data_IF_270584222154
#
_entry.id   IF_270584222154
#
_cell.length_a   1.000
_cell.length_b   1.000
_cell.length_c   1.000
_cell.angle_alpha   90.00
_cell.angle_beta   90.00
_cell.angle_gamma   90.00
#
_symmetry.space_group_name_H-M   'P 1'
#
loop_
_entity.id
_entity.type
_entity.pdbx_description
1 polymer ?
#
# COMPACT_ATOMS: atom_id res chain seq x y z
N UNK A 1 -22.93 -2.56 -11.09
CA UNK A 1 -22.52 -1.17 -11.76
C UNK A 1 -21.82 -2.08 -12.73
N UNK A 2 -22.23 -1.47 -14.30
CA UNK A 2 -21.42 -1.25 -15.17
C UNK A 2 -20.10 -0.48 -15.41
N UNK A 3 -18.84 -0.87 -16.16
CA UNK A 3 -18.17 -0.18 -16.62
C UNK A 3 -18.28 1.55 -16.61
N UNK A 4 -19.49 1.38 -17.79
CA UNK A 4 -20.07 2.59 -18.64
C UNK A 4 -20.84 3.29 -17.07
N UNK A 5 -21.67 2.59 -16.40
CA UNK A 5 -22.49 3.40 -15.50
C UNK A 5 -21.20 4.15 -14.35
N UNK A 6 -20.40 3.10 -13.93
CA UNK A 6 -19.49 4.02 -13.15
C UNK A 6 -18.67 5.25 -13.71
N UNK A 7 -18.50 5.16 -15.10
CA UNK A 7 -17.46 6.13 -15.53
C UNK A 7 -19.15 7.53 -15.55
N UNK A 8 -20.10 6.99 -16.13
CA UNK A 8 -20.89 8.37 -15.79
C UNK A 8 -21.00 8.91 -14.36
N UNK A 9 -20.76 8.40 -13.00
CA UNK A 9 -21.37 8.58 -12.24
C UNK A 9 -19.94 9.43 -11.27
N UNK A 10 -18.51 8.74 -11.94
CA UNK A 10 -17.14 9.12 -12.03
C UNK A 10 -17.40 11.11 -12.59
N UNK A 11 -18.11 10.97 -13.77
CA UNK A 11 -18.00 11.97 -14.77
C UNK A 11 -18.92 13.19 -13.89
N UNK A 12 -19.98 12.64 -13.52
CA UNK A 12 -20.68 13.62 -12.48
C UNK A 12 -20.18 14.26 -11.24
N UNK A 13 -19.73 13.21 -10.60
CA UNK A 13 -18.63 13.57 -9.70
C UNK A 13 -17.93 14.78 -9.78
N UNK A 14 -17.09 14.70 -10.54
CA UNK A 14 -16.12 15.77 -10.98
C UNK A 14 -16.39 16.75 -11.76
N UNK A 15 -17.97 17.24 -11.90
CA UNK A 15 -18.49 17.93 -11.85
C UNK A 15 -19.00 19.23 -11.37
N UNK A 16 -18.74 18.27 -9.81
CA UNK A 16 -19.22 19.20 -9.11
C UNK A 16 -17.91 20.02 -8.60
N UNK A 17 -17.00 19.54 -8.84
CA UNK A 17 -15.79 19.94 -7.80
C UNK A 17 -15.20 19.53 -6.98
N UNK A 18 -15.39 20.60 -5.89
CA UNK A 18 -14.94 20.44 -4.52
C UNK A 18 -16.02 20.38 -3.56
N UNK A 19 -16.14 18.71 -3.01
CA UNK A 19 -17.31 18.29 -2.24
C UNK A 19 -16.73 18.22 -0.81
N UNK A 20 -17.20 18.72 0.28
CA UNK A 20 -17.01 18.64 1.73
C UNK A 20 -16.36 17.34 2.36
N UNK A 21 -15.88 17.38 2.85
CA UNK A 21 -15.27 15.89 4.16
C UNK A 21 -16.68 15.47 4.59
N UNK A 22 -16.81 14.16 4.82
CA UNK A 22 -18.68 13.25 5.71
C UNK A 22 -17.81 12.53 6.65
N UNK A 23 -15.83 12.96 6.75
CA UNK A 23 -15.35 12.15 7.55
C UNK A 23 -13.84 13.11 7.77
N UNK A 24 -13.91 13.30 9.31
CA UNK A 24 -12.19 13.88 9.92
C UNK A 24 -11.44 12.72 9.95
N UNK A 25 -10.01 12.85 9.30
CA UNK A 25 -8.53 12.32 9.47
C UNK A 25 -8.91 11.23 7.68
N UNK A 26 -7.43 10.87 7.68
CA UNK A 26 -6.54 9.97 6.59
C UNK A 26 -8.09 9.39 5.57
N UNK A 27 -8.96 8.92 6.59
CA UNK A 27 -10.28 7.60 5.69
C UNK A 27 -11.51 9.12 5.05
N UNK A 28 -11.38 10.47 5.63
CA UNK A 28 -12.59 10.85 4.85
C UNK A 28 -12.18 11.10 3.48
N UNK A 29 -11.38 10.98 2.76
CA UNK A 29 -11.36 10.91 1.23
C UNK A 29 -12.02 9.23 0.74
N UNK A 30 -11.87 8.31 1.05
CA UNK A 30 -12.69 7.14 0.78
C UNK A 30 -14.07 7.15 1.52
N UNK A 31 -14.25 7.31 2.45
CA UNK A 31 -15.27 7.60 2.80
C UNK A 31 -16.46 8.92 2.39
N UNK A 32 -15.98 9.78 1.87
CA UNK A 32 -16.52 10.62 0.99
C UNK A 32 -17.18 10.35 -0.36
N UNK A 33 -16.11 10.00 -0.86
CA UNK A 33 -16.22 8.84 -2.61
C UNK A 33 -17.24 8.25 -2.54
N UNK A 34 -17.12 7.08 -1.24
CA UNK A 34 -18.09 6.20 -1.24
C UNK A 34 -19.69 6.21 -0.92
N UNK A 35 -19.66 7.42 -0.44
CA UNK A 35 -21.07 7.94 -0.20
C UNK A 35 -21.39 8.45 -1.48
N UNK A 36 -20.78 9.06 -1.80
CA UNK A 36 -21.52 9.82 -3.01
C UNK A 36 -21.32 9.21 -4.45
N UNK A 37 -21.04 7.91 -4.45
CA UNK A 37 -21.22 7.11 -5.35
C UNK A 37 -22.15 6.15 -5.16
N UNK A 38 -22.77 6.47 -3.78
CA UNK A 38 -23.69 5.24 -2.99
C UNK A 38 -23.26 3.28 -3.39
N UNK A 39 -21.70 3.51 -2.58
CA UNK A 39 -21.24 2.15 -2.36
C UNK A 39 -21.23 1.77 -1.01
N UNK A 40 -21.77 0.81 -0.85
CA UNK A 40 -22.14 0.16 0.43
C UNK A 40 -21.08 -0.95 0.86
N UNK A 41 -20.31 -1.19 -0.27
CA UNK A 41 -19.17 -2.13 0.24
C UNK A 41 -17.88 -1.67 -0.40
N UNK A 42 -16.33 -1.81 -0.18
CA UNK A 42 -15.02 -1.36 -0.60
C UNK A 42 -14.64 -2.37 -1.56
N UNK A 43 -15.63 -3.30 -2.49
CA UNK A 43 -15.29 -3.59 -3.96
C UNK A 43 -16.22 -3.47 -4.66
N UNK A 44 -16.16 -3.35 -6.05
CA UNK A 44 -16.95 -2.91 -6.76
C UNK A 44 -16.93 -4.53 -7.92
N UNK A 45 -18.41 -4.66 -8.38
CA UNK A 45 -18.72 -6.17 -9.17
C UNK A 45 -18.92 -5.26 -10.37
N UNK A 46 -18.03 -5.77 -11.35
CA UNK A 46 -17.90 -5.04 -12.58
C UNK A 46 -18.21 -5.91 -13.48
N UNK A 47 -19.26 -6.46 -14.20
CA UNK A 47 -19.26 -7.77 -14.88
C UNK A 47 -19.05 -7.62 -16.30
N UNK A 48 -18.56 -6.57 -16.92
CA UNK A 48 -17.82 -6.48 -18.11
C UNK A 48 -16.32 -6.97 -18.25
N UNK A 49 -15.80 -6.07 -16.81
CA UNK A 49 -14.44 -7.45 -16.32
C UNK A 49 -14.13 -8.33 -15.53
N UNK A 50 -15.42 -9.20 -15.50
CA UNK A 50 -15.49 -10.64 -14.96
C UNK A 50 -14.87 -10.49 -13.32
N UNK A 51 -15.55 -9.84 -12.49
CA UNK A 51 -15.39 -10.10 -11.26
C UNK A 51 -15.33 -8.79 -9.92
N UNK A 52 -14.59 -9.06 -8.89
CA UNK A 52 -14.80 -8.09 -7.95
C UNK A 52 -13.63 -6.73 -8.32
N UNK A 53 -13.29 -5.95 -7.99
CA UNK A 53 -12.48 -4.76 -8.63
C UNK A 53 -12.63 -4.08 -7.51
N UNK A 54 -11.05 -3.89 -6.86
CA UNK A 54 -10.40 -3.20 -5.25
C UNK A 54 -10.84 -1.56 -5.64
N UNK A 55 -11.37 -0.74 -5.20
CA UNK A 55 -11.32 0.70 -5.48
C UNK A 55 -10.99 1.43 -4.16
N UNK A 56 -9.89 1.97 -4.36
CA UNK A 56 -9.14 3.13 -3.89
C UNK A 56 -9.43 4.99 -4.64
N UNK A 57 -9.39 5.44 -3.10
CA UNK A 57 -9.07 6.76 -3.17
C UNK A 57 -7.88 7.33 -2.41
N UNK A 58 -7.17 8.25 -3.79
CA UNK A 58 -5.72 8.95 -2.65
C UNK A 58 -5.81 10.41 -2.61
N UNK A 59 -5.32 11.37 -2.21
CA UNK A 59 -5.00 12.80 -2.38
C UNK A 59 -3.75 12.61 -3.53
N UNK A 60 -3.83 13.51 -4.23
CA UNK A 60 -2.99 13.59 -5.51
C UNK A 60 -1.39 13.54 -4.93
N UNK A 61 -1.33 14.69 -4.25
CA UNK A 61 -0.08 15.06 -3.28
C UNK A 61 0.43 14.31 -2.43
N UNK A 62 -0.42 13.45 -2.14
CA UNK A 62 -0.02 11.86 -0.59
C UNK A 62 1.54 11.65 -1.18
N UNK A 63 2.13 11.59 0.03
CA UNK A 63 3.45 11.15 0.35
C UNK A 63 2.71 9.84 1.29
N UNK A 64 1.58 9.74 1.33
CA UNK A 64 1.19 8.42 2.35
C UNK A 64 1.04 7.01 1.87
N UNK A 65 1.36 6.14 2.19
CA UNK A 65 2.21 4.87 2.39
C UNK A 65 0.23 3.89 2.24
N UNK A 66 0.09 3.16 0.94
CA UNK A 66 -1.07 2.53 1.44
C UNK A 66 -0.03 1.00 1.50
N UNK A 67 -0.91 0.28 2.31
CA UNK A 67 -0.69 -1.76 2.60
C UNK A 67 -1.22 -2.39 1.66
N UNK A 68 -0.72 -2.95 0.56
CA UNK A 68 -1.08 -3.59 -0.85
C UNK A 68 -1.69 -4.85 -0.03
N UNK A 69 -0.53 -5.90 1.11
CA UNK A 69 -0.65 -7.12 1.83
C UNK A 69 0.28 -7.03 2.71
N UNK A 70 -0.30 -8.29 3.52
CA UNK A 70 0.82 -8.53 4.39
C UNK A 70 1.29 -9.97 4.46
N UNK A 71 2.42 -10.62 4.46
CA UNK A 71 2.90 -11.45 4.32
C UNK A 71 4.20 -11.74 4.91
N UNK A 72 4.34 -13.04 5.33
CA UNK A 72 5.04 -13.40 6.00
C UNK A 72 5.52 -14.69 5.84
N UNK A 73 4.87 -15.93 5.24
CA UNK A 73 5.14 -17.55 5.92
C UNK A 73 6.39 -17.83 5.12
N UNK A 74 7.43 -17.75 6.01
CA UNK A 74 8.75 -18.77 5.92
C UNK A 74 9.86 -17.95 5.36
N UNK A 75 9.99 -16.57 5.94
CA UNK A 75 10.72 -15.77 5.27
C UNK A 75 11.83 -15.46 6.20
N UNK A 76 11.92 -15.59 7.59
CA UNK A 76 12.72 -15.04 8.46
C UNK A 76 13.85 -16.01 8.53
N UNK A 77 15.25 -15.42 8.12
CA UNK A 77 16.44 -16.12 8.14
C UNK A 77 17.49 -16.49 9.86
N UNK A 78 17.01 -15.37 10.24
CA UNK A 78 17.04 -15.52 12.03
C UNK A 78 15.70 -15.53 12.56
N UNK A 79 15.86 -15.98 13.97
CA UNK A 79 14.56 -15.92 14.62
C UNK A 79 13.80 -14.48 15.08
N UNK A 80 12.79 -14.36 15.14
CA UNK A 80 12.16 -13.15 15.30
C UNK A 80 12.27 -12.60 16.17
N UNK A 81 12.34 -13.44 17.35
CA UNK A 81 13.06 -12.69 18.78
C UNK A 81 14.44 -12.06 18.54
N UNK A 82 14.71 -12.72 18.19
CA UNK A 82 16.74 -12.40 17.99
C UNK A 82 16.65 -11.11 17.06
N UNK A 83 16.04 -10.98 16.16
CA UNK A 83 15.56 -9.74 15.26
C UNK A 83 15.40 -8.72 15.90
N UNK A 84 14.46 -8.61 16.76
CA UNK A 84 13.83 -7.77 17.49
C UNK A 84 14.81 -7.47 18.41
N UNK A 85 15.44 -8.60 19.10
CA UNK A 85 16.26 -8.16 20.47
C UNK A 85 17.38 -7.25 20.34
N UNK A 86 17.99 -7.66 18.60
CA UNK A 86 19.60 -6.92 18.30
C UNK A 86 18.79 -5.75 17.19
N UNK A 87 17.59 -5.45 16.68
CA UNK A 87 17.49 -3.89 16.06
C UNK A 87 16.16 -3.86 16.68
N UNK A 88 15.90 -4.01 17.06
CA UNK A 88 14.35 -3.30 17.79
C UNK A 88 14.79 -1.84 19.14
N UNK A 89 13.99 -1.34 19.24
CA UNK A 89 13.90 -0.49 20.35
C UNK A 89 12.36 -0.57 21.73
N UNK A 90 12.56 0.19 22.41
CA UNK A 90 11.30 0.30 23.12
C UNK A 90 10.37 1.46 22.87
N UNK A 91 9.30 1.42 22.77
CA UNK A 91 7.96 2.06 21.90
C UNK A 91 7.78 2.49 23.39
N UNK A 92 6.83 4.14 22.94
CA UNK A 92 6.03 4.83 24.43
C UNK A 92 5.41 3.81 25.28
N UNK A 93 4.92 3.14 24.86
CA UNK A 93 4.12 1.72 26.07
C UNK A 93 5.37 0.71 26.40
N UNK A 94 6.54 1.24 26.70
CA UNK A 94 7.72 0.20 27.14
C UNK A 94 8.17 -1.19 26.41
N UNK A 95 7.37 -1.81 25.07
CA UNK A 95 7.30 -2.72 24.45
C UNK A 95 8.30 -2.72 23.41
N UNK A 96 9.28 -3.76 23.88
CA UNK A 96 10.74 -3.95 23.07
C UNK A 96 10.03 -4.16 21.39
N UNK A 97 10.16 -3.68 20.50
CA UNK A 97 9.26 -3.84 18.97
C UNK A 97 10.56 -3.66 17.87
N UNK A 98 10.08 -3.96 17.09
CA UNK A 98 10.59 -3.58 15.81
C UNK A 98 9.35 -3.14 14.72
N UNK A 99 9.33 -1.97 14.88
CA UNK A 99 8.38 -1.17 13.86
C UNK A 99 9.07 -0.13 12.83
N UNK A 100 9.42 -0.95 11.69
CA UNK A 100 10.75 -0.45 11.10
C UNK A 100 9.84 -0.28 9.24
N UNK A 101 10.25 0.58 8.86
CA UNK A 101 9.77 0.56 7.16
C UNK A 101 11.46 0.44 5.97
N UNK A 102 11.49 -0.32 5.64
CA UNK A 102 12.51 -0.50 5.11
C UNK A 102 12.59 -0.55 3.64
N UNK A 103 13.42 0.55 3.07
CA UNK A 103 13.50 1.03 1.50
C UNK A 103 14.90 0.29 0.84
N UNK A 104 15.32 0.39 0.00
CA UNK A 104 16.17 -0.22 -1.55
C UNK A 104 17.45 0.48 -1.12
N UNK A 105 18.60 -0.57 -0.57
CA UNK A 105 19.99 -0.22 -0.50
C UNK A 105 20.02 1.03 0.52
N UNK A 106 19.39 1.60 0.90
CA UNK A 106 19.69 2.90 2.02
C UNK A 106 18.74 2.00 3.42
N UNK A 107 20.18 2.00 3.84
CA UNK A 107 19.77 1.58 6.07
C UNK A 107 18.70 2.46 6.49
N UNK A 108 18.03 1.72 7.05
CA UNK A 108 17.33 3.18 7.83
C UNK A 108 17.63 2.88 9.05
N UNK A 109 17.47 3.84 10.26
CA UNK A 109 18.47 4.10 11.50
C UNK A 109 18.52 2.93 12.38
N UNK A 110 17.62 1.70 11.86
CA UNK A 110 18.54 0.07 12.38
C UNK A 110 19.11 -0.45 12.00
N UNK A 111 19.88 0.39 11.03
CA UNK A 111 20.59 -0.69 9.75
C UNK A 111 20.04 -1.30 9.10
N UNK A 112 18.93 -1.33 8.76
CA UNK A 112 17.84 -2.45 7.86
C UNK A 112 17.56 -1.80 6.55
N UNK A 113 18.12 -2.33 5.47
CA UNK A 113 17.97 -2.21 4.40
C UNK A 113 17.69 -3.97 3.44
N UNK A 114 16.83 -3.18 2.38
CA UNK A 114 16.41 -4.17 1.02
C UNK A 114 17.30 -4.16 -0.40
N UNK A 115 17.78 -5.63 -0.95
CA UNK A 115 18.49 -5.87 -1.48
C UNK A 115 17.68 -6.88 -2.40
N UNK A 116 17.98 -6.54 -3.93
CA UNK A 116 17.47 -7.62 -4.83
C UNK A 116 18.70 -8.31 -5.18
N UNK A 117 18.17 -9.62 -5.89
CA UNK A 117 19.51 -10.53 -5.74
C UNK A 117 19.97 -10.46 -7.48
N UNK A 118 20.77 -11.15 -8.04
CA UNK A 118 21.10 -10.54 -9.21
C UNK A 118 20.20 -11.41 -10.40
N UNK A 119 19.32 -12.88 -9.77
CA UNK A 119 17.78 -13.05 -10.93
C UNK A 119 17.49 -12.33 -10.85
N UNK A 120 16.95 -11.31 -9.57
CA UNK A 120 15.75 -10.50 -9.60
C UNK A 120 14.69 -11.38 -8.61
N UNK A 121 14.78 -12.44 -8.59
CA UNK A 121 13.78 -13.75 -7.79
C UNK A 121 13.69 -13.60 -6.45
N UNK A 122 14.55 -12.56 -5.55
CA UNK A 122 14.55 -12.89 -4.25
C UNK A 122 14.70 -11.47 -3.75
N UNK A 123 14.18 -11.00 -2.94
CA UNK A 123 14.21 -10.21 -2.09
C UNK A 123 14.57 -9.91 -0.85
N UNK A 124 15.41 -9.46 -0.40
CA UNK A 124 16.24 -9.32 0.48
C UNK A 124 16.25 -8.62 1.56
N UNK A 125 15.62 -9.11 3.41
CA UNK A 125 16.40 -7.76 3.94
C UNK A 125 17.40 -8.02 4.65
N UNK A 126 18.03 -7.63 4.58
CA UNK A 126 19.85 -7.10 5.19
C UNK A 126 19.65 -6.50 6.33
N UNK A 127 21.21 -6.53 7.42
CA UNK A 127 21.53 -5.41 7.67
C UNK A 127 22.32 -4.78 7.21
N UNK A 128 23.36 -3.64 8.13
CA UNK A 128 24.02 -2.58 7.33
C UNK A 128 25.75 -3.50 6.73
N UNK A 129 26.06 -4.26 7.73
CA UNK A 129 27.40 -5.33 7.65
C UNK A 129 26.74 -6.90 6.54
N UNK A 130 25.59 -6.79 5.65
CA UNK A 130 25.29 -7.57 4.95
C UNK A 130 24.70 -8.39 5.49
N UNK A 131 24.66 -9.07 6.81
CA UNK A 131 23.58 -10.31 7.11
C UNK A 131 22.60 -10.62 7.09
N UNK A 132 22.26 -11.69 6.70
CA UNK A 132 20.45 -11.99 5.78
C UNK A 132 19.17 -11.88 7.06
N UNK A 133 18.52 -11.23 7.40
CA UNK A 133 17.47 -11.16 7.82
C UNK A 133 16.17 -11.82 7.56
N UNK A 134 16.07 -11.61 6.23
CA UNK A 134 14.80 -12.39 5.48
C UNK A 134 15.04 -12.18 4.17
N UNK A 135 14.14 -13.46 3.47
CA UNK A 135 14.00 -13.75 2.06
C UNK A 135 12.56 -13.39 1.24
N UNK A 136 12.21 -13.49 0.57
CA UNK A 136 11.03 -13.11 0.35
C UNK A 136 11.38 -13.52 -1.65
N UNK A 137 10.47 -14.84 -2.12
CA UNK A 137 10.64 -14.93 -3.25
C UNK A 137 9.58 -14.06 -3.70
N UNK A 138 10.02 -13.61 -5.36
CA UNK A 138 9.34 -11.72 -5.75
C UNK A 138 8.13 -12.94 -6.32
N UNK A 139 8.03 -14.13 -6.77
CA UNK A 139 6.74 -14.63 -7.25
C UNK A 139 5.83 -15.00 -6.57
N UNK A 140 5.99 -15.40 -5.03
CA UNK A 140 5.23 -14.83 -3.93
C UNK A 140 4.81 -14.02 -3.72
N UNK A 141 5.46 -13.19 -3.17
CA UNK A 141 5.21 -11.38 -2.97
C UNK A 141 3.82 -11.23 -3.89
N UNK A 142 4.15 -11.67 -5.63
CA UNK A 142 3.26 -11.02 -6.57
C UNK A 142 2.04 -11.96 -6.66
N UNK A 143 2.10 -12.85 -6.43
CA UNK A 143 1.30 -13.96 -6.87
C UNK A 143 0.02 -13.36 -5.00
N UNK A 144 0.52 -12.68 -3.83
CA UNK A 144 -0.36 -12.70 -2.80
C UNK A 144 -0.66 -11.23 -3.50
N UNK A 145 -0.36 -10.48 -4.09
CA UNK A 145 -0.72 -9.37 -4.67
C UNK A 145 -1.84 -9.37 -5.64
N UNK A 146 -1.66 -10.21 -6.50
CA UNK A 146 -2.61 -10.57 -7.72
C UNK A 146 -4.16 -11.08 -6.82
N UNK A 147 -3.53 -11.96 -5.33
CA UNK A 147 -5.00 -12.76 -4.98
C UNK A 147 -5.95 -11.62 -4.26
N UNK A 148 -5.03 -10.26 -3.77
CA UNK A 148 -5.81 -8.95 -3.47
C UNK A 148 -6.11 -7.91 -4.06
N UNK A 149 -5.36 -7.36 -5.42
CA UNK A 149 -5.35 -6.42 -5.73
C UNK A 149 -4.85 -6.33 -7.10
N UNK A 150 -5.73 -7.70 -8.04
CA UNK A 150 -5.41 -7.70 -9.56
C UNK A 150 -5.72 -7.02 -10.50
N UNK A 151 -7.06 -6.31 -10.13
CA UNK A 151 -7.39 -5.24 -10.45
C UNK A 151 -7.84 -4.14 -9.49
N UNK A 152 -7.58 -2.84 -9.38
CA UNK A 152 -7.73 -1.68 -8.60
C UNK A 152 -8.56 -0.71 -9.79
N UNK A 153 -9.31 0.38 -9.25
CA UNK A 153 -9.64 1.60 -9.65
C UNK A 153 -9.34 2.66 -8.66
N UNK A 154 -8.12 2.95 -9.12
CA UNK A 154 -7.54 4.36 -8.05
C UNK A 154 -8.45 5.91 -8.72
N UNK A 155 -8.98 6.49 -7.44
CA UNK A 155 -8.89 7.57 -8.22
C UNK A 155 -8.25 8.72 -7.02
N UNK A 156 -7.92 9.76 -8.05
CA UNK A 156 -7.14 10.61 -7.19
C UNK A 156 -8.34 12.12 -7.01
N UNK A 157 -7.66 12.77 -5.75
CA UNK A 157 -8.64 13.74 -5.30
C UNK A 157 -7.60 15.27 -4.95
N UNK A 158 -7.64 16.25 -5.71
CA UNK A 158 -7.25 17.20 -5.32
C UNK A 158 -7.86 17.36 -3.59
N UNK A 159 -6.79 18.14 -2.54
CA UNK A 159 -7.02 18.30 -1.34
C UNK A 159 -7.27 19.65 -1.10
N UNK A 160 -8.46 20.15 -0.06
CA UNK A 160 -8.08 21.65 0.12
C UNK A 160 -8.69 21.60 1.77
N UNK A 161 -8.25 22.88 2.65
CA UNK A 161 -9.36 23.24 3.25
C UNK A 161 -10.48 24.48 3.36
N UNK A 162 -11.63 24.75 3.22
CA UNK A 162 -12.68 25.72 3.22
C UNK A 162 -12.28 26.75 4.27
N UNK A 163 -12.89 28.03 3.88
CA UNK A 163 -12.95 28.99 4.91
C UNK A 163 -13.18 28.71 6.96
N UNK A 164 -13.78 27.71 6.62
CA UNK A 164 -14.55 27.18 8.04
C UNK A 164 -13.40 26.01 8.60
N UNK A 165 -12.40 25.24 7.38
CA UNK A 165 -11.59 24.49 8.49
C UNK A 165 -11.06 23.41 8.08
N UNK A 166 -12.77 22.87 6.81
CA UNK A 166 -13.01 21.69 6.80
C UNK A 166 -12.27 21.27 5.50
N UNK A 167 -11.93 19.68 5.50
CA UNK A 167 -11.60 19.59 4.21
C UNK A 167 -12.79 19.10 3.58
N UNK A 168 -12.07 19.70 2.01
CA UNK A 168 -12.95 19.34 0.73
C UNK A 168 -11.94 18.46 -0.71
N UNK A 169 -12.80 17.63 -1.13
CA UNK A 169 -12.18 16.93 -2.02
C UNK A 169 -12.19 16.91 -3.38
N UNK A 170 -11.85 17.34 -5.02
CA UNK A 170 -12.08 17.73 -5.81
C UNK A 170 -11.85 16.07 -6.62
N UNK A 171 -12.64 14.93 -7.23
CA UNK A 171 -12.06 13.90 -7.35
C UNK A 171 -11.85 13.97 -8.93
N UNK A 172 -10.88 14.31 -9.02
CA UNK A 172 -10.19 15.07 -10.65
C UNK A 172 -10.19 13.60 -11.71
N UNK A 173 -8.83 12.59 -11.39
CA UNK A 173 -8.86 11.66 -12.06
C UNK A 173 -8.81 10.02 -11.39
N UNK A 174 -9.24 9.21 -12.51
CA UNK A 174 -9.78 7.70 -12.25
C UNK A 174 -8.86 7.11 -13.06
N UNK A 175 -8.56 5.93 -12.80
CA UNK A 175 -7.83 4.70 -13.36
C UNK A 175 -7.97 3.18 -12.99
N UNK A 176 -8.26 2.37 -13.98
CA UNK A 176 -8.32 1.57 -14.20
C UNK A 176 -6.67 0.49 -14.37
N UNK A 177 -6.60 -0.01 -13.55
CA UNK A 177 -5.20 -0.41 -13.00
C UNK A 177 -5.59 -2.03 -13.03
N UNK A 178 -4.36 -2.61 -14.10
CA UNK A 178 -4.67 -4.38 -14.62
C UNK A 178 -3.44 -4.58 -14.96
N UNK A 179 -3.18 -5.96 -14.21
CA UNK A 179 -2.50 -7.14 -14.72
C UNK A 179 -0.92 -6.81 -14.03
N UNK A 180 -0.87 -7.40 -12.56
CA UNK A 180 0.65 -6.87 -11.61
C UNK A 180 1.31 -7.36 -12.13
N UNK A 181 2.86 -6.53 -12.16
CA UNK A 181 3.64 -7.45 -12.53
C UNK A 181 5.01 -7.73 -11.86
N UNK A 182 5.74 -8.29 -11.63
CA UNK A 182 7.24 -9.14 -11.01
C UNK A 182 8.13 -7.88 -11.28
N UNK A 183 8.41 -7.79 -12.44
CA UNK A 183 9.15 -6.27 -13.03
C UNK A 183 8.94 -5.28 -12.89
N UNK A 184 7.30 -4.90 -12.89
CA UNK A 184 6.79 -3.28 -12.06
C UNK A 184 7.35 -3.12 -10.73
N UNK A 185 6.73 -4.25 -9.72
CA UNK A 185 7.29 -4.44 -8.21
C UNK A 185 8.67 -4.01 -8.11
N UNK A 186 9.55 -4.61 -8.61
CA UNK A 186 11.06 -4.81 -8.45
C UNK A 186 11.59 -3.37 -8.53
N UNK A 187 10.48 -2.86 -10.17
CA UNK A 187 10.96 -1.06 -10.43
C UNK A 187 10.52 -0.27 -9.57
N UNK A 188 9.42 -0.65 -8.96
CA UNK A 188 8.86 0.66 -7.34
C UNK A 188 9.62 0.64 -6.46
N UNK A 189 10.58 -0.73 -6.01
CA UNK A 189 11.32 -0.88 -5.09
C UNK A 189 12.40 -0.23 -5.01
N UNK A 190 13.09 -0.16 -6.52
CA UNK A 190 14.11 0.49 -6.94
C UNK A 190 13.89 1.66 -6.68
N UNK A 191 13.05 2.19 -7.44
CA UNK A 191 12.77 4.00 -7.51
C UNK A 191 12.34 4.15 -5.66
N UNK A 192 12.40 3.67 -5.12
CA UNK A 192 11.85 3.77 -3.45
C UNK A 192 10.38 4.21 -3.64
N UNK A 193 9.63 3.60 -4.28
CA UNK A 193 8.48 3.84 -4.21
C UNK A 193 7.59 2.69 -4.07
N UNK A 194 8.00 1.49 -3.27
CA UNK A 194 7.30 0.15 -2.70
C UNK A 194 8.44 0.01 -1.36
N UNK A 195 8.06 -0.39 -0.28
CA UNK A 195 8.73 -0.70 0.89
C UNK A 195 8.38 -1.55 1.56
N UNK A 196 9.15 -2.10 2.45
CA UNK A 196 8.51 -2.99 3.69
C UNK A 196 8.54 -3.09 4.90
N UNK A 197 7.44 -3.10 5.67
CA UNK A 197 7.33 -2.93 6.53
C UNK A 197 7.14 -3.69 7.93
N UNK A 198 8.53 -3.81 8.47
CA UNK A 198 8.50 -4.95 9.62
C UNK A 198 7.42 -4.62 10.71
N UNK A 199 6.76 -5.13 11.38
CA UNK A 199 5.45 -4.41 12.50
C UNK A 199 5.71 -5.67 13.53
N UNK A 200 6.40 -5.95 14.38
CA UNK A 200 6.45 -6.99 15.64
C UNK A 200 7.19 -6.55 16.78
N UNK A 201 6.35 -7.08 18.09
CA UNK A 201 6.94 -7.02 19.17
C UNK A 201 7.18 -8.29 20.19
N UNK A 202 7.57 -7.82 21.57
CA UNK A 202 7.52 -8.90 22.31
C UNK A 202 6.42 -8.71 23.53
N UNK A 203 5.37 -9.48 23.46
CA UNK A 203 4.82 -9.83 24.37
C UNK A 203 5.30 -9.79 25.65
N UNK A 204 5.15 -9.65 27.03
CA UNK A 204 4.74 -9.63 28.53
C UNK A 204 5.54 -10.72 28.66
N UNK A 205 4.98 -12.15 27.95
CA UNK A 205 5.56 -13.68 27.96
C UNK A 205 6.88 -13.78 27.10
N UNK A 206 7.75 -12.79 26.76
CA UNK A 206 8.35 -13.15 25.71
C UNK A 206 8.34 -13.60 24.71
N UNK A 207 6.66 -13.91 24.35
CA UNK A 207 6.73 -14.23 22.86
C UNK A 207 6.32 -13.03 21.73
N UNK A 208 6.38 -13.54 20.32
CA UNK A 208 6.77 -12.50 19.34
C UNK A 208 5.36 -12.21 18.88
N UNK A 209 4.79 -10.92 18.75
CA UNK A 209 4.00 -10.74 18.30
C UNK A 209 4.06 -10.23 17.07
N UNK A 210 3.60 -10.58 15.44
CA UNK A 210 4.09 -10.39 14.27
C UNK A 210 2.66 -9.78 13.62
N UNK A 211 2.26 -8.19 13.61
CA UNK A 211 1.06 -8.16 12.63
C UNK A 211 1.03 -8.51 11.62
N UNK A 212 2.52 -9.01 10.51
CA UNK A 212 2.41 -8.97 9.17
C UNK A 212 3.37 -8.15 8.44
N UNK A 213 4.20 -8.75 7.62
CA UNK A 213 5.25 -7.81 7.12
C UNK A 213 4.66 -7.10 6.30
N UNK A 214 4.35 -5.86 6.26
CA UNK A 214 3.55 -5.31 5.42
C UNK A 214 4.29 -4.78 3.66
N UNK A 215 3.40 -4.71 2.77
CA UNK A 215 4.40 -4.65 1.53
C UNK A 215 3.33 -3.08 1.14
N UNK A 216 4.30 -2.20 0.91
CA UNK A 216 3.56 -1.04 0.98
C UNK A 216 4.03 -0.30 -0.11
N UNK A 217 3.19 1.00 -0.91
CA UNK A 217 3.76 1.29 -2.05
C UNK A 217 3.30 3.02 -1.68
N UNK A 218 3.62 4.24 -2.33
CA UNK A 218 3.16 5.63 -2.00
C UNK A 218 1.86 5.44 -2.88
N UNK A 219 0.97 6.06 -2.44
CA UNK A 219 -0.35 6.19 -3.00
C UNK A 219 -0.39 6.48 -4.02
N UNK A 220 0.21 8.22 -4.73
CA UNK A 220 0.71 7.82 -5.88
C UNK A 220 1.34 7.25 -7.00
N UNK A 221 1.95 6.14 -6.19
CA UNK A 221 2.55 5.43 -7.48
C UNK A 221 2.03 4.11 -7.47
N UNK A 222 1.03 3.66 -6.72
CA UNK A 222 -0.08 3.02 -7.39
C UNK A 222 0.37 2.11 -8.15
N UNK A 223 -0.21 3.36 -9.63
CA UNK A 223 0.04 3.01 -11.34
C UNK A 223 1.49 2.27 -11.41
N UNK A 224 2.62 2.03 -10.57
CA UNK A 224 3.63 1.76 -11.04
C UNK A 224 3.57 0.02 -11.25
N UNK A 225 2.74 -0.67 -10.18
CA UNK A 225 3.11 -1.85 -9.96
C UNK A 225 1.85 -2.58 -10.83
N UNK A 226 1.05 -2.14 -11.82
CA UNK A 226 0.83 -2.74 -12.82
C UNK A 226 0.83 -2.39 -14.49
N UNK A 227 0.93 -3.58 -15.22
CA UNK A 227 0.94 -3.38 -16.55
C UNK A 227 0.06 -2.38 -17.07
N UNK A 228 -0.86 -2.39 -17.26
CA UNK A 228 -2.21 -2.17 -17.59
C UNK A 228 -2.44 -0.42 -17.09
N UNK A 229 -2.86 0.40 -17.62
CA UNK A 229 -3.57 1.95 -16.77
C UNK A 229 -4.51 1.81 -18.13
N UNK A 230 -5.55 2.53 -17.52
CA UNK A 230 -6.64 3.14 -18.34
C UNK A 230 -7.33 4.36 -18.14
N UNK A 231 -7.32 5.32 -18.49
CA UNK A 231 -7.93 6.12 -17.70
C UNK A 231 -9.55 6.33 -18.14
N UNK A 232 -10.14 7.41 -16.65
CA UNK A 232 -11.74 6.47 -16.86
C UNK A 232 -11.71 7.98 -16.91
N UNK A 233 -11.81 9.01 -16.19
CA UNK A 233 -12.04 10.09 -16.02
C UNK A 233 -10.93 10.88 -15.86
#
# INVERSE_FOLDING_TARGET
MTLNELKKRLKALKARGFIKSQRKGPTGIGYTFESELDLKETNIAVPDLGGRIELKTTRENSNSLVTLFTFNKAVWQIHPKQAIKKYGYFDENKRHCLYVTVSFRNPNNQGLLLAIDKSKENLHLKDKTGLLIGNWKMSHIVAKFLSKMGRLIVVFADSRKNSAGDEEFFYKKAYLLENPSDDNFVTAIKKKSAFVDIRMYLKPDGSVRNHGTGFRVYERDLGLLYKTRKELI
#
